data_IF_079437629229
#
_entry.id   IF_079437629229
#
_cell.length_a   1.000
_cell.length_b   1.000
_cell.length_c   1.000
_cell.angle_alpha   90.00
_cell.angle_beta   90.00
_cell.angle_gamma   90.00
#
_symmetry.space_group_name_H-M   'P 1'
#
loop_
_entity.id
_entity.type
_entity.pdbx_description
1 polymer ?
#
# COMPACT_ATOMS: atom_id res chain seq x y z
N UNK A 1 5.39 12.85 11.89
CA UNK A 1 4.62 13.08 10.45
C UNK A 1 4.26 11.94 9.79
N UNK A 2 5.24 10.74 9.47
CA UNK A 2 4.61 9.41 9.04
C UNK A 2 3.76 8.33 9.95
N UNK A 3 4.17 8.78 11.37
CA UNK A 3 2.86 8.07 12.34
C UNK A 3 1.43 8.29 12.13
N UNK A 4 1.36 10.50 12.13
CA UNK A 4 -0.37 10.74 11.70
C UNK A 4 -0.68 10.55 10.28
N UNK A 5 0.25 10.74 9.20
CA UNK A 5 -0.39 10.60 7.80
C UNK A 5 -0.66 8.89 7.60
N UNK A 6 0.16 7.93 8.01
CA UNK A 6 0.10 6.33 8.38
C UNK A 6 -1.38 5.72 8.78
N UNK A 7 -1.46 6.47 9.87
CA UNK A 7 -2.59 6.01 10.77
C UNK A 7 -3.84 6.82 9.83
N UNK A 8 -3.94 7.69 9.18
CA UNK A 8 -5.07 8.72 8.40
C UNK A 8 -5.08 7.53 7.67
N UNK A 9 -4.06 7.45 6.44
CA UNK A 9 -4.47 6.70 5.55
C UNK A 9 -4.96 5.41 5.75
N UNK A 10 -4.37 4.68 6.41
CA UNK A 10 -4.49 3.25 6.75
C UNK A 10 -6.04 2.86 7.93
N UNK A 11 -6.63 3.99 8.47
CA UNK A 11 -7.52 4.26 8.60
C UNK A 11 -8.59 4.26 8.05
N UNK A 12 -8.93 5.18 6.74
CA UNK A 12 -9.74 4.72 5.63
C UNK A 12 -9.46 3.72 4.92
N UNK A 13 -8.39 2.99 5.34
CA UNK A 13 -8.44 1.87 3.96
C UNK A 13 -9.81 0.63 4.85
N UNK A 14 -9.69 0.73 6.28
CA UNK A 14 -10.94 -0.29 6.75
C UNK A 14 -12.50 -0.07 5.88
N UNK A 15 -12.41 1.44 5.42
CA UNK A 15 -13.88 1.84 4.79
C UNK A 15 -13.97 1.20 3.59
N UNK A 16 -12.78 0.46 2.82
CA UNK A 16 -12.72 -0.01 1.64
C UNK A 16 -13.92 -1.37 1.78
N UNK A 17 -14.51 -1.64 2.56
CA UNK A 17 -15.20 -2.93 2.36
C UNK A 17 -16.58 -2.56 2.52
N UNK A 18 -16.80 -1.52 3.27
CA UNK A 18 -18.18 -0.72 3.17
C UNK A 18 -18.32 0.11 1.41
N UNK A 19 -16.99 0.29 0.77
CA UNK A 19 -17.21 0.70 -0.23
C UNK A 19 -17.49 -0.06 -1.33
N UNK A 20 -16.54 -0.90 -1.23
CA UNK A 20 -17.06 -2.48 -2.35
C UNK A 20 -18.09 -3.07 -2.65
N UNK A 21 -18.70 -3.05 -0.99
CA UNK A 21 -20.29 -3.85 -0.86
C UNK A 21 -21.05 -2.75 -1.30
N UNK A 22 -20.91 -1.70 -1.29
CA UNK A 22 -22.27 -0.35 -1.86
C UNK A 22 -22.01 0.00 -3.42
N UNK A 23 -20.53 0.41 -3.90
CA UNK A 23 -20.49 0.54 -5.30
C UNK A 23 -19.63 0.31 -6.08
N UNK A 24 -19.02 -1.04 -5.71
CA UNK A 24 -18.30 -2.33 -5.97
C UNK A 24 -16.63 -1.62 -6.59
N UNK A 25 -16.43 -2.50 -7.47
CA UNK A 25 -14.81 -2.22 -7.47
C UNK A 25 -14.42 -0.43 -8.49
N UNK A 26 -15.73 -0.36 -8.80
CA UNK A 26 -14.92 1.26 -9.31
C UNK A 26 -15.77 2.37 -8.43
N UNK A 27 -16.00 1.86 -7.61
CA UNK A 27 -16.39 2.53 -6.37
C UNK A 27 -14.90 2.32 -5.53
N UNK A 28 -14.32 1.32 -5.40
CA UNK A 28 -12.67 0.77 -4.52
C UNK A 28 -12.54 2.20 -5.17
N UNK A 29 -11.44 1.62 -6.90
CA UNK A 29 -10.93 2.68 -7.81
C UNK A 29 -11.34 4.24 -7.54
N UNK A 30 -12.57 4.51 -7.46
CA UNK A 30 -11.95 6.39 -7.44
C UNK A 30 -11.87 6.50 -5.96
N UNK A 31 -12.47 6.13 -4.79
CA UNK A 31 -11.95 6.41 -2.97
C UNK A 31 -10.57 6.09 -3.63
N UNK A 32 -10.03 4.95 -3.94
CA UNK A 32 -8.57 4.67 -3.19
C UNK A 32 -7.88 5.97 -4.48
N UNK A 33 -7.85 6.17 -5.31
CA UNK A 33 -7.54 7.26 -5.79
C UNK A 33 -7.72 9.03 -5.85
N UNK A 34 -9.02 8.97 -4.98
CA UNK A 34 -9.06 10.32 -4.24
C UNK A 34 -8.41 10.36 -3.16
N UNK A 35 -7.88 9.16 -2.47
CA UNK A 35 -7.22 9.11 -0.68
C UNK A 35 -6.05 9.33 -1.17
N UNK A 36 -5.22 8.78 -1.91
CA UNK A 36 -3.95 8.92 -2.30
C UNK A 36 -3.84 10.41 -3.11
N UNK A 37 -4.29 10.93 -4.10
CA UNK A 37 -4.18 12.35 -3.94
C UNK A 37 -4.67 13.27 -3.18
N UNK A 38 -5.27 13.44 -2.49
CA UNK A 38 -5.31 14.23 -1.44
C UNK A 38 -4.64 13.79 -0.04
N UNK A 39 -3.98 12.55 -0.11
CA UNK A 39 -2.83 11.95 0.86
C UNK A 39 -1.84 13.28 0.51
N UNK A 40 -1.68 12.93 -1.16
CA UNK A 40 -0.34 13.66 -1.98
C UNK A 40 0.06 15.34 -1.43
N UNK A 41 -1.57 15.71 -0.98
CA UNK A 41 -1.92 17.23 -0.95
C UNK A 41 -1.58 17.42 0.60
N UNK A 42 -2.03 16.70 1.61
CA UNK A 42 -2.20 16.42 3.04
C UNK A 42 -1.00 15.97 3.95
N UNK A 43 -0.12 15.33 3.60
CA UNK A 43 0.73 14.37 4.52
C UNK A 43 1.91 14.79 4.64
N UNK A 44 2.19 15.95 3.74
CA UNK A 44 3.78 17.06 3.79
C UNK A 44 5.02 16.16 3.97
N UNK A 45 4.81 15.26 2.76
CA UNK A 45 5.92 14.52 2.28
C UNK A 45 5.81 13.22 3.04
N UNK A 46 5.34 12.55 3.87
CA UNK A 46 5.24 10.97 4.48
C UNK A 46 5.34 10.24 3.11
N UNK A 47 5.97 8.84 3.39
CA UNK A 47 5.70 7.96 2.48
C UNK A 47 4.75 6.89 2.96
N UNK A 48 4.04 6.75 3.95
CA UNK A 48 3.27 5.67 4.06
C UNK A 48 3.03 4.15 3.59
N UNK A 49 4.54 4.13 3.34
CA UNK A 49 5.07 2.65 2.47
C UNK A 49 6.57 2.87 2.43
N UNK A 50 7.32 1.58 3.38
CA UNK A 50 8.92 1.53 3.15
C UNK A 50 9.33 1.48 1.94
N UNK A 51 8.87 1.17 1.00
CA UNK A 51 9.07 0.97 -0.39
C UNK A 51 10.21 1.82 -0.93
N UNK A 52 9.44 3.11 -1.08
CA UNK A 52 10.08 4.61 -1.30
C UNK A 52 11.56 4.98 -0.31
N UNK A 53 11.42 5.10 0.98
CA UNK A 53 12.05 4.78 2.07
C UNK A 53 13.94 3.94 2.19
N UNK A 54 12.95 2.65 1.43
CA UNK A 54 14.19 1.74 1.19
C UNK A 54 14.84 2.09 -0.04
N UNK A 55 13.89 2.32 -0.93
CA UNK A 55 15.13 2.85 -2.00
C UNK A 55 15.99 4.24 -1.92
N UNK A 56 15.18 5.08 -1.69
CA UNK A 56 16.17 6.29 -0.69
C UNK A 56 17.69 6.08 -0.26
N UNK A 57 17.25 5.22 1.00
CA UNK A 57 18.57 4.36 1.36
C UNK A 57 19.09 3.61 0.63
N UNK A 58 19.39 3.13 -0.15
CA UNK A 58 20.00 2.74 -0.82
C UNK A 58 20.48 3.21 -2.19
N UNK A 59 20.15 4.37 -2.30
CA UNK A 59 20.84 5.53 -3.24
C UNK A 59 21.24 6.40 -2.02
N UNK A 60 21.78 6.17 -1.13
CA UNK A 60 22.13 6.97 -0.46
C UNK A 60 22.11 8.23 -0.13
N UNK A 61 20.84 8.22 -0.16
CA UNK A 61 19.94 9.77 0.02
C UNK A 61 19.57 9.91 0.96
N UNK A 62 19.27 8.56 1.70
CA UNK A 62 18.77 8.93 3.38
C UNK A 62 19.90 8.30 4.23
N UNK A 63 19.79 8.76 5.85
CA UNK A 63 21.00 8.23 6.25
C UNK A 63 20.09 6.24 7.22
N UNK A 64 20.91 5.74 7.34
CA UNK A 64 19.87 4.42 8.18
C UNK A 64 18.94 5.50 9.31
N UNK A 65 19.29 5.97 10.03
CA UNK A 65 18.26 6.59 11.25
C UNK A 65 17.06 7.33 10.78
N UNK A 66 17.33 7.71 9.59
CA UNK A 66 16.11 8.49 8.88
C UNK A 66 14.95 7.16 8.52
N UNK A 67 15.56 5.95 7.78
CA UNK A 67 15.15 5.20 7.42
C UNK A 67 14.55 4.26 8.49
N UNK A 68 15.00 3.82 9.72
CA UNK A 68 14.37 3.48 10.62
C UNK A 68 13.10 4.10 11.79
N UNK A 69 13.84 5.36 11.73
CA UNK A 69 11.98 6.08 12.58
C UNK A 69 10.81 6.28 11.67
N UNK A 70 11.36 6.19 9.74
CA UNK A 70 10.14 6.35 9.24
C UNK A 70 9.58 5.11 9.19
N UNK A 71 10.32 3.85 9.34
CA UNK A 71 9.57 2.41 9.20
C UNK A 71 8.88 2.46 10.08
N UNK A 72 9.34 2.92 11.80
CA UNK A 72 8.82 2.68 13.04
C UNK A 72 7.68 3.72 12.78
N UNK A 73 7.46 4.77 12.46
CA UNK A 73 6.19 5.47 12.90
C UNK A 73 5.27 5.21 11.29
N UNK A 74 5.83 4.26 10.72
CA UNK A 74 4.68 3.52 9.52
C UNK A 74 4.06 2.53 10.34
N UNK A 75 4.72 1.79 11.19
CA UNK A 75 4.32 0.35 11.66
C UNK A 75 3.51 0.79 13.21
N UNK A 76 4.05 1.77 13.48
CA UNK A 76 2.93 2.12 15.24
C UNK A 76 1.68 2.77 14.19
N UNK A 77 1.51 3.92 12.99
CA UNK A 77 0.87 4.32 12.57
C UNK A 77 -0.13 3.46 12.02
N UNK A 78 0.34 2.56 11.24
CA UNK A 78 -0.14 1.31 10.18
C UNK A 78 -1.00 0.91 11.59
N UNK A 79 0.09 -0.04 12.58
CA UNK A 79 -1.14 -0.43 13.89
C UNK A 79 -2.24 -0.18 15.13
N UNK A 80 -2.02 1.34 14.90
CA UNK A 80 -3.25 2.33 15.69
C UNK A 80 -4.36 2.46 15.01
N UNK A 81 -4.24 2.46 13.73
CA UNK A 81 -5.00 2.52 12.57
C UNK A 81 -6.40 1.80 12.93
N UNK A 82 -5.90 0.54 13.31
CA UNK A 82 -7.55 -0.41 13.61
C UNK A 82 -8.97 0.23 14.60
N UNK A 83 -7.64 0.62 15.85
CA UNK A 83 -8.49 0.84 16.94
C UNK A 83 -9.31 2.54 16.57
N UNK A 84 -8.53 3.39 15.76
CA UNK A 84 -9.19 4.48 15.29
C UNK A 84 -10.70 4.34 14.62
N UNK A 85 -10.36 2.95 13.36
CA UNK A 85 -11.51 2.65 12.22
C UNK A 85 -12.74 2.23 13.47
N UNK A 86 -12.47 1.47 14.22
CA UNK A 86 -13.10 0.42 15.13
C UNK A 86 -14.34 2.01 15.94
N UNK A 87 -12.95 3.05 16.36
CA UNK A 87 -14.02 4.19 17.49
C UNK A 87 -14.61 4.82 16.30
N UNK A 88 -14.43 5.41 14.83
CA UNK A 88 -15.18 5.94 14.03
C UNK A 88 -16.39 5.01 13.58
N UNK A 89 -16.74 3.89 13.53
CA UNK A 89 -17.27 3.25 13.67
C UNK A 89 -18.82 2.91 14.57
N UNK A 90 -17.91 3.46 15.45
CA UNK A 90 -18.78 3.16 17.22
C UNK A 90 -19.22 4.68 16.94
N UNK A 91 -18.78 5.64 16.53
CA UNK A 91 -19.69 7.21 16.85
C UNK A 91 -20.86 6.94 15.72
N UNK A 92 -20.61 6.29 14.77
CA UNK A 92 -21.24 6.49 13.26
C UNK A 92 -21.76 5.27 13.33
N UNK A 93 -22.44 4.55 14.59
CA UNK A 93 -23.56 3.43 14.43
C UNK A 93 -24.87 3.74 13.65
N UNK A 94 -25.59 5.32 14.21
CA UNK A 94 -26.51 5.62 13.43
C UNK A 94 -26.48 6.24 12.30
N UNK A 95 -25.47 5.88 11.88
CA UNK A 95 -25.16 6.42 10.13
C UNK A 95 -25.42 5.70 9.15
N UNK A 96 -24.89 4.65 9.29
CA UNK A 96 -24.68 3.01 8.56
C UNK A 96 -25.10 1.56 9.17
N UNK A 97 -25.97 1.00 8.30
CA UNK A 97 -25.62 -0.11 9.49
C UNK A 97 -24.42 -1.42 9.00
N UNK A 98 -23.80 -1.07 8.20
CA UNK A 98 -22.45 -1.45 8.18
C UNK A 98 -21.37 -1.23 9.31
N UNK A 99 -21.23 -0.02 9.82
CA UNK A 99 -20.14 0.31 10.43
C UNK A 99 -20.89 -0.40 11.70
N UNK A 100 -21.80 -0.49 12.39
CA UNK A 100 -22.30 -1.91 13.20
C UNK A 100 -21.95 -3.10 13.07
N UNK A 101 -22.22 -3.63 11.81
CA UNK A 101 -22.05 -4.98 11.42
C UNK A 101 -19.76 -5.40 11.57
N UNK A 102 -19.39 -4.08 11.23
CA UNK A 102 -17.64 -4.29 10.73
C UNK A 102 -17.55 -4.22 12.59
N UNK A 103 -18.03 -2.96 13.58
CA UNK A 103 -17.75 -2.97 15.02
C UNK A 103 -17.97 -4.30 15.69
N UNK A 104 -18.92 -5.09 15.53
CA UNK A 104 -18.97 -5.99 15.95
C UNK A 104 -18.34 -7.63 15.46
N UNK A 105 -17.78 -7.34 14.14
CA UNK A 105 -17.07 -8.11 13.63
C UNK A 105 -15.55 -7.98 14.16
N UNK A 106 -15.22 -8.66 14.75
CA UNK A 106 -14.06 -8.76 15.49
C UNK A 106 -12.68 -9.83 14.30
N UNK A 107 -13.24 -10.45 13.85
CA UNK A 107 -12.45 -11.68 13.11
C UNK A 107 -12.34 -11.15 11.63
N UNK A 108 -11.29 -11.29 11.96
CA UNK A 108 -10.51 -11.39 9.28
C UNK A 108 -10.19 -12.65 9.03
N UNK A 109 -10.64 -12.76 8.01
CA UNK A 109 -10.11 -14.24 7.45
C UNK A 109 -9.63 -13.36 5.86
N UNK A 110 -8.44 -14.11 5.74
CA UNK A 110 -7.79 -13.98 4.25
C UNK A 110 -8.63 -15.01 3.02
N UNK A 111 -9.05 -14.27 2.05
CA UNK A 111 -9.16 -15.17 1.16
C UNK A 111 -8.79 -15.00 -0.49
N UNK A 112 -7.86 -15.67 -1.03
CA UNK A 112 -7.36 -15.47 -2.02
C UNK A 112 -8.75 -16.11 -3.30
N UNK A 113 -8.40 -15.36 -4.66
CA UNK A 113 -9.01 -16.40 -5.31
C UNK A 113 -8.12 -16.86 -6.58
N UNK A 114 -7.28 -16.93 -5.77
CA UNK A 114 -6.09 -17.79 -6.63
C UNK A 114 -5.28 -18.93 -6.24
N UNK A 115 -4.65 -19.61 -6.31
CA UNK A 115 -3.38 -20.66 -5.70
C UNK A 115 -2.41 -19.55 -4.79
N UNK A 116 -2.48 -20.04 -3.50
CA UNK A 116 -1.44 -19.13 -2.68
C UNK A 116 0.23 -19.03 -3.62
N UNK A 117 0.32 -19.48 -4.23
CA UNK A 117 1.86 -19.76 -4.61
C UNK A 117 1.54 -18.69 -6.12
N UNK A 118 0.88 -17.70 -6.66
CA UNK A 118 0.53 -16.57 -7.56
C UNK A 118 0.17 -15.45 -6.66
N UNK A 119 0.23 -15.42 -5.04
CA UNK A 119 0.01 -14.42 -4.83
C UNK A 119 1.12 -13.56 -4.50
N UNK A 120 2.89 -14.57 -4.31
CA UNK A 120 3.82 -13.72 -3.63
C UNK A 120 4.65 -12.95 -5.36
N UNK A 121 3.83 -14.08 -6.27
CA UNK A 121 4.68 -13.21 -7.52
C UNK A 121 3.75 -12.12 -8.20
N UNK A 122 2.83 -12.24 -7.75
CA UNK A 122 1.87 -10.92 -7.86
C UNK A 122 2.27 -9.53 -7.25
N UNK A 123 2.49 -9.86 -5.98
CA UNK A 123 3.63 -8.77 -5.13
C UNK A 123 4.79 -8.18 -5.80
N UNK A 124 5.79 -9.47 -6.22
CA UNK A 124 7.02 -8.67 -6.72
C UNK A 124 6.60 -8.58 -8.02
N UNK A 125 6.07 -8.84 -8.73
CA UNK A 125 5.95 -7.93 -10.30
C UNK A 125 5.03 -6.97 -10.18
N UNK A 126 3.94 -6.90 -9.48
CA UNK A 126 2.62 -5.65 -8.87
C UNK A 126 3.66 -4.26 -8.80
N UNK A 127 4.71 -5.20 -7.67
CA UNK A 127 5.65 -3.48 -7.21
C UNK A 127 6.67 -2.88 -8.11
N UNK A 128 7.20 -3.94 -8.90
CA UNK A 128 7.87 -3.97 -9.80
C UNK A 128 7.41 -3.04 -10.99
N UNK A 129 6.46 -3.49 -11.56
CA UNK A 129 5.40 -2.65 -12.52
C UNK A 129 5.15 -1.37 -12.16
N UNK A 130 4.82 -1.30 -11.09
CA UNK A 130 4.04 -0.02 -10.05
C UNK A 130 5.23 0.99 -9.72
N UNK A 131 6.44 0.80 -9.46
CA UNK A 131 7.57 1.37 -9.51
C UNK A 131 8.32 1.86 -10.96
N UNK A 132 8.32 0.72 -12.15
CA UNK A 132 8.61 0.93 -13.02
C UNK A 132 7.80 2.19 -14.21
N UNK A 133 6.44 2.15 -14.07
CA UNK A 133 5.49 3.30 -14.15
C UNK A 133 5.70 4.44 -13.74
N UNK A 134 5.99 4.60 -12.36
CA UNK A 134 5.67 5.74 -11.46
C UNK A 134 7.28 6.36 -11.93
N UNK A 135 8.16 5.89 -11.79
CA UNK A 135 9.55 6.65 -12.27
C UNK A 135 9.59 7.54 -13.70
N UNK A 136 9.01 7.01 -14.59
CA UNK A 136 8.78 7.63 -15.98
C UNK A 136 7.62 8.18 -16.28
N UNK A 137 7.08 8.63 -15.17
CA UNK A 137 5.81 9.59 -15.27
C UNK A 137 6.10 11.20 -14.69
N UNK A 138 6.58 12.45 -16.06
CA UNK A 138 6.96 13.28 -15.84
C UNK A 138 6.91 14.21 -14.49
N UNK A 139 7.78 14.57 -13.75
CA UNK A 139 7.21 15.45 -12.06
C UNK A 139 5.82 16.34 -11.99
N UNK A 140 5.56 17.20 -12.97
CA UNK A 140 4.15 17.51 -13.32
C UNK A 140 3.29 17.27 -13.49
N UNK A 141 3.13 16.01 -13.72
CA UNK A 141 1.95 15.28 -14.13
C UNK A 141 1.89 14.04 -12.83
N UNK A 142 2.81 13.95 -12.17
CA UNK A 142 3.14 12.98 -11.22
C UNK A 142 2.00 12.60 -10.44
N UNK A 143 1.72 14.07 -9.61
CA UNK A 143 0.62 13.71 -8.73
C UNK A 143 -0.84 13.12 -9.03
N UNK A 144 -1.19 13.73 -10.23
CA UNK A 144 -2.32 13.48 -10.69
C UNK A 144 -2.38 11.85 -11.35
N UNK A 145 -1.17 11.14 -11.95
CA UNK A 145 -1.12 10.20 -12.29
C UNK A 145 -0.55 8.84 -11.18
N UNK A 146 0.21 8.93 -10.37
CA UNK A 146 0.44 8.18 -9.18
C UNK A 146 -0.96 7.90 -8.61
N UNK A 147 -1.97 8.74 -7.99
CA UNK A 147 -2.84 7.87 -7.60
C UNK A 147 -4.18 6.82 -8.47
N UNK A 148 -3.72 6.82 -10.13
CA UNK A 148 -4.54 5.96 -11.11
C UNK A 148 -4.03 5.16 -11.16
N UNK A 149 -2.87 5.44 -11.32
CA UNK A 149 -1.58 3.16 -11.19
C UNK A 149 -2.41 3.47 -10.06
N UNK A 150 -1.96 3.31 -8.62
CA UNK A 150 -1.68 2.70 -7.73
C UNK A 150 -2.89 1.90 -7.50
N UNK A 151 -4.12 3.08 -7.81
CA UNK A 151 -5.68 2.40 -7.47
C UNK A 151 -5.91 1.33 -9.07
N UNK A 152 -5.60 1.55 -9.88
CA UNK A 152 -5.94 0.50 -10.44
C UNK A 152 -5.20 -0.60 -10.57
N UNK A 153 -3.87 -0.53 -9.91
CA UNK A 153 -2.85 -1.79 -9.87
C UNK A 153 -3.64 -2.74 -8.14
N UNK A 154 -3.97 -1.91 -7.25
CA UNK A 154 -4.44 -2.39 -6.21
C UNK A 154 -6.20 -2.40 -6.44
N UNK A 155 -6.88 -2.47 -7.34
CA UNK A 155 -8.38 -2.45 -7.78
C UNK A 155 -8.46 -4.27 -8.61
N UNK A 156 -7.27 -4.14 -9.42
CA UNK A 156 -6.65 -5.27 -10.23
C UNK A 156 -6.57 -6.61 -9.34
N UNK A 157 -5.58 -6.09 -8.71
CA UNK A 157 -5.30 -7.01 -7.37
C UNK A 157 -6.56 -7.76 -6.61
N UNK A 158 -7.62 -6.72 -6.45
CA UNK A 158 -8.87 -7.25 -5.60
C UNK A 158 -9.45 -7.80 -6.30
N UNK A 159 -9.58 -7.45 -7.68
CA UNK A 159 -10.57 -8.76 -8.87
C UNK A 159 -9.85 -9.64 -8.84
N UNK A 160 -8.49 -9.90 -9.24
CA UNK A 160 -8.11 -11.22 -9.29
C UNK A 160 -7.28 -11.92 -8.82
N UNK A 161 -6.23 -11.34 -7.21
CA UNK A 161 -6.27 -12.20 -6.57
C UNK A 161 -6.83 -12.58 -5.45
N UNK A 162 -7.71 -11.51 -4.65
CA UNK A 162 -8.57 -11.22 -4.18
C UNK A 162 -8.13 -10.35 -2.38
N UNK A 163 -6.75 -10.14 -2.71
CA UNK A 163 -6.08 -9.02 -1.68
C UNK A 163 -5.28 -8.11 -1.91
N UNK A 164 -5.20 -7.14 -1.81
CA UNK A 164 -4.67 -5.59 -1.86
C UNK A 164 -3.76 -5.70 -1.09
N UNK A 165 -2.66 -6.49 -1.92
CA UNK A 165 -1.15 -6.37 -0.90
C UNK A 165 -0.18 -5.34 -1.21
N UNK A 166 0.04 -5.10 -2.52
CA UNK A 166 1.00 -3.83 -3.14
C UNK A 166 2.26 -3.04 -2.12
N UNK A 167 1.32 -2.67 -0.68
CA UNK A 167 2.00 -1.58 0.21
C UNK A 167 2.24 -2.52 1.34
N UNK A 168 3.47 -3.11 1.78
CA UNK A 168 3.59 -3.18 3.29
C UNK A 168 3.06 -3.01 4.39
N UNK A 169 3.23 -1.76 4.30
CA UNK A 169 2.18 -0.89 5.62
C UNK A 169 1.00 -1.22 5.72
N UNK A 170 -0.04 -0.66 4.71
CA UNK A 170 -1.43 -0.81 4.29
C UNK A 170 -2.02 -2.57 4.48
N UNK A 171 -0.84 -3.30 4.01
CA UNK A 171 -1.04 -4.67 3.87
C UNK A 171 -1.32 -4.92 5.29
N UNK A 172 0.20 -4.55 6.35
CA UNK A 172 0.12 -5.50 7.72
C UNK A 172 -1.12 -4.74 8.65
N UNK A 173 -1.49 -3.22 8.10
CA UNK A 173 -2.51 -2.47 9.23
C UNK A 173 -3.74 -3.43 9.05
N UNK A 174 -4.49 -3.17 7.86
CA UNK A 174 -5.38 -4.27 7.84
C UNK A 174 -5.38 -6.19 7.63
N UNK A 175 -4.60 -7.01 7.34
CA UNK A 175 -4.60 -7.85 7.28
C UNK A 175 -3.73 -8.76 8.05
N UNK A 176 -2.48 -8.09 8.61
CA UNK A 176 -2.03 -9.20 10.10
C UNK A 176 -2.58 -9.55 10.49
N UNK A 177 -2.11 -10.78 11.11
CA UNK A 177 -3.47 -11.72 12.62
C UNK A 177 -4.21 -12.09 12.30
N UNK A 178 -4.98 -11.95 10.42
CA UNK A 178 -5.94 -12.59 9.84
C UNK A 178 -6.00 -14.09 9.90
N UNK A 179 -6.59 -14.74 9.79
CA UNK A 179 -6.34 -16.52 9.47
C UNK A 179 -6.61 -16.77 8.09
N UNK A 180 -5.82 -17.51 7.59
CA UNK A 180 -5.43 -17.84 6.57
C UNK A 180 -4.17 -17.83 5.91
N UNK A 181 -3.29 -17.08 6.82
CA UNK A 181 -1.95 -17.47 6.40
C UNK A 181 -0.93 -16.86 7.45
N UNK A 182 -0.07 -17.75 7.97
CA UNK A 182 0.71 -17.92 9.07
C UNK A 182 1.90 -16.56 9.12
N UNK A 183 1.89 -15.94 10.15
CA UNK A 183 3.18 -14.58 10.49
C UNK A 183 4.19 -14.91 9.27
N UNK A 184 4.75 -15.91 9.67
CA UNK A 184 6.14 -15.99 8.75
C UNK A 184 5.59 -15.66 7.36
N UNK A 185 4.38 -16.42 6.49
CA UNK A 185 4.42 -16.25 5.53
C UNK A 185 3.72 -15.50 4.63
N UNK A 186 2.78 -14.17 6.11
CA UNK A 186 2.88 -13.01 5.88
C UNK A 186 3.97 -12.00 5.82
N UNK A 187 5.22 -12.37 6.30
CA UNK A 187 6.11 -11.33 5.90
C UNK A 187 6.80 -11.32 5.01
N UNK A 188 6.95 -12.82 4.27
CA UNK A 188 7.38 -12.99 2.82
C UNK A 188 6.38 -12.59 2.37
N UNK A 189 5.22 -12.63 1.81
CA UNK A 189 4.21 -12.44 0.93
C UNK A 189 3.76 -10.76 0.74
N UNK A 190 4.36 -10.26 1.86
CA UNK A 190 3.41 -8.56 1.92
C UNK A 190 4.95 -7.67 2.28
N UNK A 191 5.69 -8.12 2.83
CA UNK A 191 7.11 -7.41 3.03
C UNK A 191 7.79 -7.53 1.81
N UNK A 192 8.41 -8.63 2.26
CA UNK A 192 10.06 -9.08 1.48
C UNK A 192 9.79 -8.80 -0.21
N UNK A 193 8.23 -9.57 -0.58
CA UNK A 193 8.26 -10.01 -2.05
C UNK A 193 7.89 -8.23 -2.80
N UNK A 194 7.19 -7.30 -2.07
CA UNK A 194 6.65 -6.13 -2.54
C UNK A 194 8.48 -5.29 -2.51
N UNK A 195 9.59 -5.42 -1.60
CA UNK A 195 10.32 -4.78 -1.52
C UNK A 195 11.67 -5.20 -2.70
N UNK A 196 11.49 -6.65 -3.01
CA UNK A 196 12.21 -7.50 -3.89
C UNK A 196 11.90 -6.74 -5.63
N UNK A 197 10.16 -6.62 -5.39
CA UNK A 197 9.88 -6.25 -7.01
C UNK A 197 9.99 -4.82 -7.24
N UNK A 198 9.87 -3.87 -5.94
CA UNK A 198 10.35 -2.54 -5.91
C UNK A 198 11.87 -2.28 -6.34
N UNK A 199 12.87 -3.10 -5.44
CA UNK A 199 14.27 -2.90 -5.64
C UNK A 199 14.95 -3.42 -6.95
N UNK A 200 14.07 -4.10 -7.71
CA UNK A 200 14.65 -5.22 -9.23
C UNK A 200 14.29 -3.88 -10.06
N UNK A 201 12.79 -3.14 -10.21
CA UNK A 201 12.82 -2.00 -10.66
C UNK A 201 14.14 -0.84 -11.05
N UNK A 202 14.37 -0.91 -9.53
CA UNK A 202 15.41 0.48 -8.94
C UNK A 202 16.97 -0.12 -10.21
N UNK A 203 17.26 -1.82 -9.78
CA UNK A 203 18.51 -2.08 -10.26
C UNK A 203 18.25 -1.81 -12.09
N UNK A 204 16.96 -2.40 -12.17
CA UNK A 204 16.88 -2.40 -14.01
C UNK A 204 17.01 -0.31 -14.44
N UNK A 205 16.32 0.42 -13.95
CA UNK A 205 16.73 1.72 -14.01
C UNK A 205 18.43 2.11 -13.97
N UNK A 206 18.78 1.86 -12.95
CA UNK A 206 20.42 1.71 -12.78
C UNK A 206 20.92 1.52 -13.90
N UNK A 207 20.58 -0.06 -14.41
CA UNK A 207 21.16 -0.70 -15.63
C UNK A 207 21.17 0.33 -16.57
N UNK A 208 20.10 0.71 -17.40
CA UNK A 208 19.44 1.50 -18.29
C UNK A 208 20.28 2.46 -18.01
N UNK A 209 20.43 3.81 -17.36
CA UNK A 209 21.18 4.86 -17.17
C UNK A 209 22.72 4.60 -17.61
N UNK A 210 23.33 3.36 -16.92
CA UNK A 210 24.97 3.70 -16.96
C UNK A 210 25.29 2.96 -18.11
N UNK A 211 24.36 1.88 -19.17
CA UNK A 211 24.15 1.74 -20.85
C UNK A 211 23.92 3.05 -21.34
N UNK A 212 23.02 3.83 -21.25
CA UNK A 212 23.05 4.83 -22.17
C UNK A 212 24.30 5.98 -21.76
N UNK A 213 25.14 5.80 -20.97
CA UNK A 213 26.11 6.66 -20.13
C UNK A 213 27.70 6.09 -20.85
N UNK A 214 26.90 5.12 -21.64
CA UNK A 214 28.34 4.38 -22.44
C UNK A 214 28.19 4.62 -24.10
N UNK A 215 27.14 4.81 -24.36
CA UNK A 215 27.20 5.07 -25.67
C UNK A 215 26.92 6.34 -26.42
N UNK A 216 27.23 7.26 -25.16
CA UNK A 216 27.29 8.76 -25.59
C UNK A 216 29.02 9.38 -25.69
N UNK A 217 29.55 8.25 -24.69
CA UNK A 217 31.12 8.55 -24.79
C UNK A 217 31.99 7.97 -26.24
#
# INVERSE_FOLDING_TARGET
MELIATTQMCTCVYENAVIIRHYGLLGFFFIVALLIFSGGIMNREAFVSPLVPIELYYKGIFPLRRLLVTIAGEMVGGYSAYWLARSLWYWSLNLLSDHALFYQLTSCKLTYKVSFLFVPCFEVIGCFLMRSILCHIPLNIKKYMAPVVVSSLLTFSLLFVGVPGLNPTVASSRLQGCDGLNTIWFILTYWVCPIIGWMLSVAFDDYRITVAEKKTK
#
